data_IF_202923571340
#
_entry.id   IF_202923571340
#
_cell.length_a   1.000
_cell.length_b   1.000
_cell.length_c   1.000
_cell.angle_alpha   90.00
_cell.angle_beta   90.00
_cell.angle_gamma   90.00
#
_symmetry.space_group_name_H-M   'P 1'
#
loop_
_entity.id
_entity.type
_entity.pdbx_description
1 polymer ?
#
# COMPACT_ATOMS: atom_id res chain seq x y z
N UNK A 1 18.65 16.50 27.06
CA UNK A 1 17.15 17.74 25.95
C UNK A 1 16.44 16.74 24.95
N UNK A 2 17.04 15.87 23.93
CA UNK A 2 15.93 14.73 23.24
C UNK A 2 15.65 13.65 23.76
N UNK A 3 16.08 13.14 25.04
CA UNK A 3 15.03 12.26 25.80
C UNK A 3 13.81 12.79 26.71
N UNK A 4 13.64 14.56 26.34
CA UNK A 4 12.46 15.41 26.97
C UNK A 4 11.34 15.39 25.86
N UNK A 5 12.27 15.54 25.02
CA UNK A 5 11.38 16.11 23.52
C UNK A 5 10.71 14.72 22.86
N UNK A 6 11.45 13.48 23.06
CA UNK A 6 11.01 11.86 23.13
C UNK A 6 9.87 11.52 23.59
N UNK A 7 10.16 11.86 25.33
CA UNK A 7 8.51 11.84 26.37
C UNK A 7 7.68 12.33 26.05
N UNK A 8 8.05 13.98 26.10
CA UNK A 8 6.79 14.46 25.83
C UNK A 8 6.08 14.66 23.91
N UNK A 9 6.67 13.49 23.30
CA UNK A 9 6.34 13.47 22.27
C UNK A 9 5.11 12.44 22.34
N UNK A 10 5.97 11.23 22.99
CA UNK A 10 4.85 10.19 23.55
C UNK A 10 3.92 10.47 24.80
N UNK A 11 4.24 11.35 25.20
CA UNK A 11 2.71 11.50 26.32
C UNK A 11 1.78 12.95 25.30
N UNK A 12 2.09 13.34 24.35
CA UNK A 12 0.83 13.66 23.12
C UNK A 12 0.63 12.57 22.48
N UNK A 13 1.29 11.12 21.92
CA UNK A 13 0.33 10.98 21.29
C UNK A 13 -0.77 9.80 22.34
N UNK A 14 -0.10 9.20 23.44
CA UNK A 14 -0.91 8.64 23.92
C UNK A 14 -2.23 9.83 24.69
N UNK A 15 -1.89 10.93 25.09
CA UNK A 15 -3.50 11.61 25.13
C UNK A 15 -4.30 11.53 23.76
N UNK A 16 -3.81 11.55 22.79
CA UNK A 16 -4.36 11.36 21.10
C UNK A 16 -5.12 10.31 21.17
N UNK A 17 -3.93 9.10 21.78
CA UNK A 17 -4.77 7.84 21.11
C UNK A 17 -5.97 7.57 22.19
N UNK A 18 -5.70 8.13 23.22
CA UNK A 18 -6.66 8.22 24.21
C UNK A 18 -8.29 8.64 23.98
N UNK A 19 -7.83 10.00 22.99
CA UNK A 19 -9.49 10.35 22.46
C UNK A 19 -9.89 10.03 21.07
N UNK A 20 -8.97 8.87 21.23
CA UNK A 20 -9.69 8.70 19.74
C UNK A 20 -11.18 8.35 19.93
N UNK A 21 -11.44 7.31 20.42
CA UNK A 21 -13.39 7.27 20.62
C UNK A 21 -14.05 8.50 20.85
N UNK A 22 -13.76 9.48 21.02
CA UNK A 22 -14.12 10.79 21.45
C UNK A 22 -14.25 11.53 19.89
N UNK A 23 -13.27 11.48 18.93
CA UNK A 23 -13.17 11.60 17.57
C UNK A 23 -13.68 11.24 16.74
N UNK A 24 -13.90 9.73 16.98
CA UNK A 24 -15.06 8.97 16.22
C UNK A 24 -16.33 9.41 16.28
N UNK A 25 -16.78 9.93 17.52
CA UNK A 25 -17.69 10.51 18.00
C UNK A 25 -17.97 11.95 17.06
N UNK A 26 -17.12 12.70 17.37
CA UNK A 26 -17.19 13.81 16.54
C UNK A 26 -17.07 13.19 14.86
N UNK A 27 -17.01 12.60 14.35
CA UNK A 27 -16.58 11.72 12.78
C UNK A 27 -18.11 11.67 12.36
N UNK A 28 -18.57 10.88 13.20
CA UNK A 28 -20.15 10.17 12.88
C UNK A 28 -20.98 11.31 12.37
N UNK A 29 -21.18 11.92 12.75
CA UNK A 29 -21.76 13.04 12.39
C UNK A 29 -21.49 13.75 10.59
N UNK A 30 -20.25 13.79 10.78
CA UNK A 30 -19.86 14.13 9.42
C UNK A 30 -19.14 12.87 8.42
N UNK A 31 -19.67 11.92 8.40
CA UNK A 31 -19.20 11.14 7.48
C UNK A 31 -19.57 11.22 6.26
N UNK A 32 -21.03 11.98 5.84
CA UNK A 32 -21.18 12.05 4.89
C UNK A 32 -20.50 12.92 4.11
N UNK A 33 -20.13 13.84 4.96
CA UNK A 33 -19.21 15.22 3.86
C UNK A 33 -17.71 14.26 3.46
N UNK A 34 -17.19 13.49 4.65
CA UNK A 34 -15.82 13.12 4.18
C UNK A 34 -16.09 11.61 2.77
N UNK A 35 -17.25 11.39 2.80
CA UNK A 35 -17.61 10.51 1.63
C UNK A 35 -17.76 10.91 0.48
N UNK A 36 -19.04 12.13 0.58
CA UNK A 36 -18.76 13.07 -0.67
C UNK A 36 -17.91 13.49 -1.27
N UNK A 37 -16.54 14.23 -0.36
CA UNK A 37 -15.09 14.29 -0.61
C UNK A 37 -14.29 13.43 -1.34
N UNK A 38 -14.68 12.19 -0.74
CA UNK A 38 -13.59 11.36 -1.21
C UNK A 38 -14.15 10.65 -2.97
N UNK A 39 -15.66 10.69 -3.13
CA UNK A 39 -16.57 10.55 -3.88
C UNK A 39 -16.26 11.58 -5.30
N UNK A 40 -16.20 12.73 -4.69
CA UNK A 40 -15.96 13.76 -5.74
C UNK A 40 -14.38 13.56 -6.10
N UNK A 41 -12.97 13.28 -5.71
CA UNK A 41 -12.33 13.26 -6.01
C UNK A 41 -12.18 11.96 -6.85
N UNK A 42 -12.46 10.73 -6.47
CA UNK A 42 -13.02 9.52 -7.14
C UNK A 42 -13.48 10.18 -8.75
N UNK A 43 -14.47 10.59 -8.70
CA UNK A 43 -14.72 11.27 -10.09
C UNK A 43 -14.53 11.80 -11.00
N UNK A 44 -13.42 13.06 -9.96
CA UNK A 44 -12.70 13.81 -10.92
C UNK A 44 -11.67 13.53 -11.53
N UNK A 45 -11.05 12.31 -10.89
CA UNK A 45 -9.74 11.60 -11.59
C UNK A 45 -10.49 10.84 -12.60
N UNK A 46 -11.74 9.93 -12.30
CA UNK A 46 -12.24 9.31 -13.76
C UNK A 46 -12.73 9.95 -15.35
N UNK A 47 -12.73 11.39 -14.83
CA UNK A 47 -13.40 12.47 -15.66
C UNK A 47 -11.68 12.80 -16.36
N UNK A 48 -10.64 12.62 -15.92
CA UNK A 48 -9.49 12.79 -16.45
C UNK A 48 -8.69 12.00 -17.17
N UNK A 49 -8.55 12.28 -18.96
CA UNK A 49 -7.55 11.63 -19.18
C UNK A 49 -6.21 11.47 -18.85
N UNK A 50 -5.46 11.82 -18.64
CA UNK A 50 -4.12 11.96 -17.83
C UNK A 50 -4.24 11.94 -16.06
N UNK A 51 -3.30 11.42 -15.49
CA UNK A 51 -3.02 11.73 -14.27
C UNK A 51 -2.29 12.99 -13.65
N UNK A 52 -3.13 13.46 -12.75
CA UNK A 52 -1.94 14.91 -12.59
C UNK A 52 -1.29 15.05 -12.04
N UNK A 53 -0.08 15.90 -12.68
CA UNK A 53 1.37 15.49 -13.31
C UNK A 53 1.92 16.24 -12.08
N UNK A 54 3.21 16.86 -12.42
CA UNK A 54 4.34 17.46 -11.48
C UNK A 54 3.74 18.80 -10.79
N UNK A 55 3.03 19.86 -11.67
CA UNK A 55 2.66 21.17 -11.88
C UNK A 55 2.11 21.28 -10.16
N UNK A 56 1.50 20.98 -9.18
CA UNK A 56 0.86 21.27 -7.86
C UNK A 56 2.08 20.97 -6.77
N UNK A 57 3.64 20.54 -7.48
CA UNK A 57 4.95 20.48 -6.90
C UNK A 57 5.16 21.94 -6.50
N UNK A 58 5.11 22.79 -7.25
CA UNK A 58 5.81 24.50 -7.58
C UNK A 58 6.18 25.11 -6.32
N UNK A 59 5.25 24.74 -5.68
CA UNK A 59 5.40 25.34 -4.17
C UNK A 59 6.36 24.50 -3.29
N UNK A 60 6.28 23.45 -3.43
CA UNK A 60 7.25 22.96 -2.76
C UNK A 60 8.51 22.67 -3.31
N UNK A 61 8.98 23.02 -4.82
CA UNK A 61 9.80 22.90 -5.69
C UNK A 61 10.46 25.03 -5.08
N UNK A 62 9.65 25.64 -4.43
CA UNK A 62 10.32 26.75 -3.88
C UNK A 62 10.53 27.20 -3.09
N UNK A 63 10.58 26.52 -2.16
CA UNK A 63 10.87 26.05 -0.63
C UNK A 63 12.62 25.19 -0.38
N UNK A 64 12.97 25.29 -1.99
CA UNK A 64 14.32 24.79 -1.75
C UNK A 64 15.10 25.23 -0.54
N UNK A 65 16.33 24.48 0.28
CA UNK A 65 17.05 24.76 1.19
C UNK A 65 18.08 25.36 0.30
N UNK A 66 18.96 26.53 1.34
CA UNK A 66 20.44 26.87 0.68
C UNK A 66 21.16 25.62 0.70
N UNK A 67 21.87 25.12 -0.35
CA UNK A 67 22.98 24.37 -0.61
C UNK A 67 23.98 24.61 0.47
N UNK A 68 24.08 23.68 1.50
CA UNK A 68 25.38 23.32 2.39
C UNK A 68 25.97 22.68 1.43
N UNK A 69 27.53 22.64 1.12
CA UNK A 69 28.50 22.15 0.61
C UNK A 69 28.13 21.03 -1.12
N UNK A 70 29.38 20.19 -0.94
CA UNK A 70 29.41 19.71 -2.64
C UNK A 70 28.31 18.32 -2.94
N UNK A 71 27.80 18.29 -1.91
CA UNK A 71 27.02 16.84 -1.72
C UNK A 71 25.71 16.50 -0.96
N UNK A 72 24.39 17.32 -1.60
CA UNK A 72 23.69 16.97 -0.22
C UNK A 72 22.82 16.17 0.64
N UNK A 73 22.11 16.23 1.32
CA UNK A 73 21.87 14.92 2.93
C UNK A 73 20.19 14.85 2.36
N UNK A 74 20.44 13.58 1.94
CA UNK A 74 18.86 13.12 1.71
C UNK A 74 18.97 11.79 3.16
N UNK A 75 17.61 12.38 3.51
CA UNK A 75 16.78 11.30 4.74
C UNK A 75 16.32 10.66 4.43
N UNK A 76 16.05 9.23 4.21
CA UNK A 76 14.74 8.09 3.83
C UNK A 76 14.50 7.14 4.59
N UNK A 77 13.48 7.27 4.91
CA UNK A 77 12.42 6.51 6.16
C UNK A 77 11.43 5.52 5.08
N UNK A 78 11.44 4.43 5.91
CA UNK A 78 10.52 2.82 5.11
C UNK A 78 10.37 2.34 6.68
N UNK A 79 9.42 2.24 7.37
CA UNK A 79 8.63 1.38 8.08
C UNK A 79 8.00 -0.15 7.67
N UNK A 80 8.39 -0.88 6.66
CA UNK A 80 7.62 -1.83 6.50
C UNK A 80 8.24 -2.58 5.25
N UNK A 81 8.17 -3.75 4.93
CA UNK A 81 9.42 -4.50 3.65
C UNK A 81 8.97 -3.91 2.41
N UNK A 82 7.66 -3.40 1.94
CA UNK A 82 7.02 -2.94 0.76
C UNK A 82 7.47 -1.89 0.74
N UNK A 83 7.43 -1.14 1.45
CA UNK A 83 7.96 0.42 1.71
C UNK A 83 9.53 1.07 1.29
N UNK A 84 10.42 -0.25 2.27
CA UNK A 84 11.87 -0.66 2.09
C UNK A 84 12.03 -0.59 0.69
N UNK A 85 11.83 -1.73 0.03
CA UNK A 85 11.79 -1.70 -1.43
C UNK A 85 11.61 -0.56 -2.38
N UNK A 86 10.16 0.33 -2.15
CA UNK A 86 10.82 1.72 -2.78
C UNK A 86 11.45 2.84 -2.60
N UNK A 87 11.68 2.34 -1.35
CA UNK A 87 12.77 3.43 -0.67
C UNK A 87 14.17 3.01 -1.61
N UNK A 88 14.69 1.63 -1.55
CA UNK A 88 16.02 1.07 -2.06
C UNK A 88 15.96 1.59 -3.60
N UNK A 89 14.62 1.28 -4.22
CA UNK A 89 15.00 1.93 -5.61
C UNK A 89 14.92 3.39 -5.69
N UNK A 90 14.64 4.09 -5.55
CA UNK A 90 14.75 5.47 -5.23
C UNK A 90 15.94 5.98 -5.06
N UNK A 91 16.77 5.31 -3.91
CA UNK A 91 18.45 5.40 -3.74
C UNK A 91 19.38 4.88 -4.63
N UNK A 92 19.11 3.77 -5.17
CA UNK A 92 19.31 2.97 -6.75
C UNK A 92 19.39 4.02 -7.83
N UNK A 93 18.33 4.73 -8.12
CA UNK A 93 17.80 5.95 -9.07
C UNK A 93 18.57 6.81 -8.84
N UNK A 94 19.22 7.35 -7.34
CA UNK A 94 20.05 8.60 -7.84
C UNK A 94 21.31 8.36 -7.49
N UNK A 95 21.91 7.12 -8.01
CA UNK A 95 23.01 6.65 -8.08
C UNK A 95 24.21 7.52 -7.58
N UNK A 96 24.18 7.49 -5.96
CA UNK A 96 25.28 8.12 -5.21
C UNK A 96 25.28 9.98 -5.50
N UNK A 97 24.76 10.65 -6.18
CA UNK A 97 24.70 11.49 -6.34
C UNK A 97 24.06 12.80 -4.64
N UNK A 98 23.78 11.86 -4.15
CA UNK A 98 24.00 11.97 -2.69
C UNK A 98 23.88 11.56 -1.78
N UNK A 99 24.38 11.91 -0.30
CA UNK A 99 24.74 11.26 0.83
C UNK A 99 23.43 10.96 1.53
N UNK A 100 22.93 9.82 1.97
CA UNK A 100 21.98 9.30 2.04
C UNK A 100 21.91 8.61 3.42
N UNK A 101 21.43 8.68 4.38
CA UNK A 101 21.36 8.72 5.61
C UNK A 101 19.78 7.75 5.60
N UNK A 102 19.18 6.49 6.24
CA UNK A 102 18.11 5.97 6.37
C UNK A 102 17.74 5.31 7.03
N UNK A 103 16.32 5.17 7.74
CA UNK A 103 15.81 4.10 8.70
C UNK A 103 15.03 2.75 7.51
N UNK A 104 15.62 1.75 7.39
CA UNK A 104 15.22 0.78 6.61
C UNK A 104 15.31 -0.76 7.08
N UNK A 105 16.25 -1.55 6.31
CA UNK A 105 16.46 -2.30 6.46
C UNK A 105 17.70 -2.86 5.62
N UNK A 106 17.86 -4.03 5.49
CA UNK A 106 19.21 -4.56 4.13
C UNK A 106 18.60 -3.99 2.94
N UNK A 107 17.80 -4.02 2.08
CA UNK A 107 17.62 -3.51 0.69
C UNK A 107 18.04 -2.16 0.91
N UNK A 108 17.64 -1.66 1.78
CA UNK A 108 18.61 0.29 1.47
C UNK A 108 20.02 0.46 2.20
N UNK A 109 20.77 -0.63 2.31
CA UNK A 109 22.22 -0.85 2.79
C UNK A 109 22.34 -1.13 1.42
N UNK A 110 22.03 -2.18 0.84
CA UNK A 110 22.50 -3.01 -0.50
C UNK A 110 22.32 -1.80 -1.37
N UNK A 111 21.53 -0.56 -1.34
CA UNK A 111 20.97 0.64 -2.76
C UNK A 111 22.21 1.54 -2.12
N UNK A 112 22.57 1.33 -1.30
CA UNK A 112 24.13 2.42 -0.95
C UNK A 112 23.43 3.30 0.34
N UNK A 113 22.69 3.05 1.14
CA UNK A 113 22.08 3.81 2.00
C UNK A 113 23.09 3.70 3.12
N UNK A 114 23.58 4.69 4.05
CA UNK A 114 23.63 4.58 5.43
C UNK A 114 22.26 4.12 6.12
N UNK A 115 22.62 3.05 6.49
CA UNK A 115 21.26 2.80 7.62
C UNK A 115 21.58 2.67 8.96
N UNK A 116 20.90 3.62 9.63
CA UNK A 116 21.31 3.96 10.99
C UNK A 116 20.12 3.28 12.10
N UNK A 117 19.37 2.56 11.43
CA UNK A 117 17.95 1.75 12.09
C UNK A 117 17.41 0.86 11.29
N UNK A 118 17.24 -0.31 11.58
CA UNK A 118 17.15 -1.37 11.28
C UNK A 118 15.45 -1.50 11.51
N UNK A 119 14.81 -0.55 10.87
CA UNK A 119 13.13 -0.18 11.53
C UNK A 119 12.41 -1.32 10.49
N UNK A 120 12.32 -1.48 9.08
CA UNK A 120 11.83 -2.69 8.39
C UNK A 120 12.06 -3.90 8.87
N UNK A 121 12.83 -4.43 9.81
CA UNK A 121 13.20 -5.62 10.26
C UNK A 121 12.21 -5.98 11.27
N UNK A 122 11.25 -4.90 12.17
CA UNK A 122 10.84 -4.64 12.80
C UNK A 122 9.35 -4.30 12.93
N UNK A 123 8.82 -4.61 11.69
CA UNK A 123 7.46 -4.00 11.16
C UNK A 123 6.60 -5.20 11.57
N UNK A 124 5.35 -4.49 12.86
CA UNK A 124 4.50 -5.14 13.24
C UNK A 124 3.47 -4.18 13.13
N UNK A 125 1.92 -4.35 12.94
CA UNK A 125 0.91 -4.50 12.78
C UNK A 125 0.26 -4.34 13.78
N UNK A 126 -1.13 -3.52 14.29
CA UNK A 126 -1.84 -3.50 15.48
C UNK A 126 -1.44 -3.40 16.74
N UNK A 127 -2.25 -2.72 17.26
CA UNK A 127 -1.92 -2.03 18.85
C UNK A 127 -1.20 -2.87 19.79
N UNK A 128 -1.43 -3.70 20.12
CA UNK A 128 -0.41 -4.79 20.67
C UNK A 128 0.95 -4.82 20.38
N UNK A 129 0.89 -4.77 18.76
CA UNK A 129 2.25 -4.85 18.23
C UNK A 129 2.73 -3.63 18.25
N UNK A 130 2.63 -2.77 18.07
CA UNK A 130 3.26 -1.13 18.48
C UNK A 130 4.00 -1.39 19.72
N UNK A 131 2.45 -1.58 20.80
CA UNK A 131 3.18 -1.18 22.08
C UNK A 131 4.09 -2.14 22.35
N UNK A 132 4.54 -3.35 21.84
CA UNK A 132 5.41 -4.30 22.37
C UNK A 132 6.95 -3.57 21.75
N UNK A 133 6.38 -3.18 20.71
CA UNK A 133 7.96 -2.32 19.79
C UNK A 133 8.04 -1.01 20.20
N UNK A 134 7.35 -0.40 21.24
CA UNK A 134 7.35 1.20 21.61
C UNK A 134 8.64 1.75 21.99
N UNK A 135 9.63 0.84 22.60
CA UNK A 135 10.61 0.91 23.05
C UNK A 135 11.51 1.09 21.54
N UNK A 136 11.38 0.41 20.92
CA UNK A 136 12.13 0.38 19.70
C UNK A 136 12.22 1.78 18.88
N UNK A 137 10.50 2.11 18.71
CA UNK A 137 10.24 2.96 17.98
C UNK A 137 10.46 4.51 18.50
N UNK A 138 10.60 4.79 20.11
CA UNK A 138 11.28 5.88 20.78
C UNK A 138 12.49 5.70 20.27
N UNK A 139 13.46 4.75 20.58
CA UNK A 139 14.72 5.07 19.73
C UNK A 139 15.23 5.17 18.43
N UNK A 140 14.36 4.80 17.50
CA UNK A 140 14.26 5.61 16.41
C UNK A 140 14.23 6.79 16.38
N UNK A 141 13.28 7.30 16.86
CA UNK A 141 12.60 8.69 16.82
C UNK A 141 13.84 9.54 17.48
N UNK A 142 14.74 9.02 18.81
CA UNK A 142 15.64 9.71 19.32
C UNK A 142 16.71 10.18 18.52
N UNK A 143 16.85 8.90 17.96
CA UNK A 143 18.05 8.73 16.61
C UNK A 143 17.42 10.11 15.39
N UNK A 144 16.75 9.94 15.22
CA UNK A 144 16.26 10.64 14.13
C UNK A 144 16.45 12.26 14.65
N UNK A 145 16.06 12.78 15.62
CA UNK A 145 16.18 13.58 16.28
C UNK A 145 17.76 14.04 16.76
N UNK A 146 18.74 13.41 16.91
CA UNK A 146 19.55 13.60 16.87
C UNK A 146 20.31 14.20 15.28
N UNK A 147 20.15 13.41 14.38
CA UNK A 147 19.90 13.76 13.30
C UNK A 147 19.79 15.21 12.83
N UNK A 148 18.44 15.27 13.34
CA UNK A 148 17.89 16.51 12.79
C UNK A 148 18.39 18.09 13.51
N UNK A 149 19.42 17.58 14.50
CA UNK A 149 20.22 18.36 15.19
C UNK A 149 21.74 18.85 14.61
N UNK A 150 22.36 17.59 14.66
CA UNK A 150 23.64 17.54 14.71
C UNK A 150 24.22 17.55 12.98
N UNK A 151 23.90 16.89 12.35
CA UNK A 151 23.41 16.54 10.76
C UNK A 151 22.11 16.86 9.71
N UNK A 152 21.61 17.86 10.10
CA UNK A 152 20.04 17.67 8.96
C UNK A 152 20.35 17.72 7.71
N UNK A 153 19.27 16.93 6.92
CA UNK A 153 18.95 17.19 5.47
C UNK A 153 18.44 17.83 5.21
N UNK A 154 18.88 18.09 4.10
CA UNK A 154 18.35 19.06 2.87
C UNK A 154 16.88 18.30 2.41
N UNK A 155 16.64 17.08 2.36
CA UNK A 155 15.11 17.02 2.32
C UNK A 155 14.90 15.29 2.57
N UNK A 156 13.21 15.27 3.68
CA UNK A 156 13.93 13.96 4.42
C UNK A 156 12.22 13.44 3.14
N UNK A 157 12.45 12.30 3.01
CA UNK A 157 11.49 11.66 2.02
C UNK A 157 11.40 10.47 3.16
N UNK A 158 9.98 10.43 3.45
CA UNK A 158 9.03 9.33 3.79
C UNK A 158 8.47 8.22 3.36
N UNK A 159 8.35 7.25 3.29
CA UNK A 159 7.54 5.88 2.59
C UNK A 159 6.55 5.47 3.35
N UNK A 160 5.69 5.45 2.98
CA UNK A 160 4.33 5.28 4.03
C UNK A 160 4.39 5.50 4.78
N UNK A 161 4.02 4.36 5.58
CA UNK A 161 4.17 3.68 7.48
C UNK A 161 3.61 5.25 8.12
N UNK A 162 2.45 5.62 8.33
CA UNK A 162 2.29 6.87 8.66
C UNK A 162 1.79 7.30 10.11
N UNK A 163 2.41 6.42 11.39
CA UNK A 163 2.24 6.26 12.62
C UNK A 163 3.58 7.08 12.85
N UNK A 164 4.60 6.43 12.79
CA UNK A 164 6.29 6.74 13.19
C UNK A 164 6.17 8.36 11.92
N UNK A 165 6.03 8.15 11.08
CA UNK A 165 6.52 9.08 9.76
C UNK A 165 5.65 11.02 9.99
N UNK A 166 4.68 10.83 10.56
CA UNK A 166 3.63 12.16 10.52
C UNK A 166 4.18 12.82 12.46
N UNK A 167 5.00 11.94 13.15
CA UNK A 167 5.90 12.27 14.13
C UNK A 167 7.45 12.91 13.49
N UNK A 168 7.85 12.49 13.01
CA UNK A 168 9.46 12.74 12.15
C UNK A 168 8.79 14.10 11.51
N UNK A 169 7.78 14.01 10.89
CA UNK A 169 7.35 15.49 9.67
C UNK A 169 7.10 16.21 10.64
N UNK A 170 6.75 16.13 11.93
CA UNK A 170 6.30 17.53 12.55
C UNK A 170 7.90 18.15 13.26
N UNK A 171 8.32 17.18 13.70
CA UNK A 171 10.21 17.50 14.02
C UNK A 171 10.39 17.99 12.68
N UNK A 172 10.74 17.31 11.49
CA UNK A 172 11.00 18.60 10.51
C UNK A 172 10.90 19.83 10.52
N UNK A 173 9.51 19.75 10.43
CA UNK A 173 8.74 21.26 10.14
C UNK A 173 9.23 22.12 11.44
N UNK A 174 9.28 21.81 12.42
CA UNK A 174 9.86 22.76 13.25
C UNK A 174 11.41 23.43 13.26
N UNK A 175 11.94 22.56 12.46
CA UNK A 175 13.53 23.20 11.47
C UNK A 175 13.67 23.86 11.16
N UNK A 176 12.51 23.55 9.75
CA UNK A 176 12.70 23.77 8.53
C UNK A 176 13.48 23.12 7.30
N UNK A 177 13.29 21.87 7.81
CA UNK A 177 13.64 20.60 7.40
C UNK A 177 12.51 20.44 6.66
N UNK A 178 12.57 20.40 4.74
CA UNK A 178 11.15 20.24 3.99
C UNK A 178 11.18 18.61 4.23
N UNK A 179 9.75 18.26 4.00
CA UNK A 179 9.41 16.30 3.71
C UNK A 179 8.48 16.06 2.93
N UNK A 180 8.39 15.21 2.17
CA UNK A 180 8.23 14.68 1.20
C UNK A 180 7.89 13.20 1.53
N UNK A 181 6.20 12.94 1.13
CA UNK A 181 5.71 11.56 1.45
C UNK A 181 5.65 10.88 0.29
N UNK A 182 6.16 9.86 0.44
CA UNK A 182 6.36 8.91 -0.88
C UNK A 182 5.12 7.61 -0.24
N UNK A 183 4.15 7.43 -1.16
CA UNK A 183 3.07 6.44 -0.69
C UNK A 183 2.37 6.70 -0.19
N UNK A 184 1.83 7.90 -0.17
CA UNK A 184 0.40 8.54 0.39
C UNK A 184 -0.32 7.48 1.24
N UNK A 185 -0.52 8.05 2.84
CA UNK A 185 -1.09 7.51 3.88
C UNK A 185 -2.95 7.75 3.09
N UNK A 186 -3.45 6.27 3.57
CA UNK A 186 -4.50 5.83 3.11
C UNK A 186 -5.29 6.71 4.02
N UNK A 187 -5.65 8.03 4.36
CA UNK A 187 -6.53 8.85 5.06
C UNK A 187 -7.79 9.14 4.58
N UNK A 188 -7.62 9.19 2.86
CA UNK A 188 -8.97 9.19 2.35
C UNK A 188 -10.10 8.10 2.85
N UNK A 189 -9.46 6.48 3.35
CA UNK A 189 -10.34 5.46 3.53
C UNK A 189 -10.54 5.11 4.92
N UNK A 190 -9.23 5.70 5.88
CA UNK A 190 -9.67 5.77 7.22
C UNK A 190 -8.82 6.98 8.17
N UNK A 191 -9.98 7.23 9.12
CA UNK A 191 -9.44 8.36 9.84
C UNK A 191 -9.53 9.98 8.89
N UNK A 192 -10.13 10.37 7.82
CA UNK A 192 -9.98 11.39 7.21
C UNK A 192 -9.78 12.84 8.30
N UNK A 193 -9.74 12.60 9.36
CA UNK A 193 -9.62 13.74 10.20
C UNK A 193 -8.33 14.23 10.72
N UNK A 194 -7.36 13.23 10.34
CA UNK A 194 -5.82 12.93 10.52
C UNK A 194 -5.39 14.41 9.38
N UNK A 195 -6.41 14.41 8.34
CA UNK A 195 -5.75 15.46 7.36
C UNK A 195 -5.12 16.58 7.90
N UNK A 196 -5.62 17.27 8.97
CA UNK A 196 -5.69 18.54 9.45
C UNK A 196 -4.32 18.66 10.39
N UNK A 197 -4.09 17.55 10.60
CA UNK A 197 -2.42 17.47 11.24
C UNK A 197 -1.43 16.48 10.28
N UNK A 198 -1.90 16.20 8.88
CA UNK A 198 -1.10 15.76 7.88
C UNK A 198 -0.47 16.83 7.15
N UNK A 199 -1.63 17.88 6.65
CA UNK A 199 -0.97 19.33 6.01
C UNK A 199 -0.32 20.15 6.59
N UNK A 200 -0.46 19.83 8.11
CA UNK A 200 0.61 20.94 8.92
C UNK A 200 1.95 20.41 8.74
N UNK A 201 2.34 18.95 8.41
CA UNK A 201 3.45 18.69 9.00
C UNK A 201 4.26 18.27 7.69
N UNK A 202 3.95 17.67 6.69
CA UNK A 202 3.82 17.15 5.41
C UNK A 202 4.13 18.55 3.89
N UNK A 203 5.39 18.54 3.49
CA UNK A 203 5.42 19.65 2.19
C UNK A 203 4.04 19.39 1.39
N UNK A 204 4.65 18.24 0.66
CA UNK A 204 4.71 17.51 -0.24
C UNK A 204 3.96 16.33 -0.29
N UNK A 205 3.32 15.43 -1.12
CA UNK A 205 3.08 14.10 -0.89
C UNK A 205 3.28 13.58 -2.64
N UNK A 206 3.60 12.11 -2.55
CA UNK A 206 3.99 11.51 -3.96
C UNK A 206 3.02 10.42 -3.71
N UNK A 207 2.00 10.35 -4.97
CA UNK A 207 0.50 9.46 -4.71
C UNK A 207 1.14 8.17 -5.63
N UNK A 208 0.12 7.33 -5.52
CA UNK A 208 -0.03 6.10 -6.62
C UNK A 208 -1.19 5.39 -6.37
N UNK A 209 -1.73 5.64 -6.11
CA UNK A 209 -3.24 5.70 -7.04
C UNK A 209 -3.63 7.50 -8.01
N UNK A 210 -4.31 7.13 -8.91
CA UNK A 210 -4.78 8.61 -9.87
C UNK A 210 -6.00 9.30 -9.00
N UNK A 211 -6.68 8.85 -7.95
CA UNK A 211 -7.90 9.44 -7.13
C UNK A 211 -7.13 10.09 -5.77
N UNK A 212 -5.89 9.65 -5.73
CA UNK A 212 -5.19 10.40 -4.16
C UNK A 212 -4.67 11.93 -4.30
N UNK A 213 -4.24 11.76 -5.83
CA UNK A 213 -3.72 13.29 -6.11
C UNK A 213 -4.65 14.11 -5.60
N UNK A 214 -5.92 14.17 -6.19
CA UNK A 214 -7.59 15.02 -6.27
C UNK A 214 -7.92 15.49 -4.84
N UNK A 215 -7.63 14.36 -4.21
CA UNK A 215 -8.17 13.78 -2.78
C UNK A 215 -7.02 15.07 -2.10
N UNK A 216 -5.54 14.87 -1.84
CA UNK A 216 -4.48 15.44 -1.22
C UNK A 216 -4.68 16.67 -1.63
N UNK A 217 -4.36 17.34 -2.61
CA UNK A 217 -5.10 18.58 -3.32
C UNK A 217 -6.27 19.53 -2.77
N UNK A 218 -7.19 18.83 -2.89
CA UNK A 218 -8.46 19.73 -2.22
C UNK A 218 -8.64 19.11 -0.67
N UNK A 219 -7.82 19.02 -0.02
CA UNK A 219 -7.39 19.54 1.65
C UNK A 219 -5.94 20.14 1.77
N UNK A 220 -5.54 21.44 0.61
CA UNK A 220 -4.54 21.56 0.34
C UNK A 220 -2.99 21.05 0.83
N UNK A 221 -2.82 20.02 0.05
CA UNK A 221 -1.61 19.48 0.10
C UNK A 221 -1.00 19.35 -0.83
N UNK A 222 0.09 20.20 -1.77
CA UNK A 222 0.79 19.35 -2.58
C UNK A 222 1.09 18.16 -2.82
N UNK A 223 0.54 17.84 -4.17
CA UNK A 223 0.51 16.28 -4.61
C UNK A 223 0.72 16.21 -6.30
N UNK A 224 1.49 15.25 -6.12
CA UNK A 224 1.24 14.55 -7.87
C UNK A 224 1.68 12.99 -7.54
N UNK A 225 0.75 12.60 -9.08
CA UNK A 225 0.51 11.24 -9.68
C UNK A 225 2.06 10.78 -9.70
N UNK A 226 2.43 9.89 -9.11
CA UNK A 226 3.87 9.23 -9.84
C UNK A 226 3.61 8.11 -10.80
N UNK A 227 2.62 7.35 -10.67
CA UNK A 227 2.07 6.09 -11.03
C UNK A 227 2.66 4.63 -9.70
N UNK A 228 1.86 3.97 -10.07
CA UNK A 228 1.85 2.85 -9.31
C UNK A 228 2.97 2.10 -9.24
N UNK A 229 3.74 1.92 -8.40
CA UNK A 229 4.84 0.97 -8.77
C UNK A 229 5.16 -0.10 -8.88
N UNK A 230 3.61 -1.15 -8.67
CA UNK A 230 3.28 -2.37 -9.27
C UNK A 230 3.87 -2.27 -10.74
N UNK A 231 3.49 -1.30 -11.84
CA UNK A 231 3.82 -1.25 -13.26
C UNK A 231 5.24 -1.41 -13.11
N UNK A 232 5.84 -0.82 -12.91
CA UNK A 232 7.81 -0.97 -12.99
C UNK A 232 7.79 -2.42 -12.59
N UNK A 233 7.42 -3.23 -11.30
CA UNK A 233 7.87 -4.41 -11.04
C UNK A 233 7.54 -5.98 -11.95
N UNK A 234 5.94 -5.48 -12.66
CA UNK A 234 5.51 -5.93 -13.83
C UNK A 234 6.39 -6.01 -14.81
N UNK A 235 7.06 -4.68 -15.46
CA UNK A 235 7.70 -4.31 -16.57
C UNK A 235 9.25 -5.05 -16.28
N UNK A 236 9.93 -5.11 -15.18
CA UNK A 236 11.05 -5.32 -14.89
C UNK A 236 11.34 -7.03 -14.70
N UNK A 237 10.27 -7.46 -13.91
CA UNK A 237 10.09 -9.09 -13.96
C UNK A 237 8.35 -9.32 -14.59
N UNK A 238 8.61 -9.87 -16.00
CA UNK A 238 7.54 -10.40 -16.51
C UNK A 238 7.59 -11.72 -16.15
N UNK A 239 6.35 -12.30 -16.07
CA UNK A 239 6.25 -13.51 -15.63
C UNK A 239 6.69 -14.71 -17.24
N UNK A 240 7.07 -15.93 -17.02
CA UNK A 240 7.76 -16.55 -18.09
C UNK A 240 6.98 -16.81 -19.16
N UNK A 241 6.67 -16.99 -20.30
CA UNK A 241 6.09 -17.29 -21.38
C UNK A 241 5.40 -19.04 -20.84
N UNK A 242 6.45 -19.34 -21.09
CA UNK A 242 6.08 -20.78 -20.75
C UNK A 242 5.63 -21.48 -19.11
N UNK A 243 5.87 -20.78 -18.49
CA UNK A 243 5.11 -20.80 -17.47
C UNK A 243 3.85 -20.53 -16.87
N UNK A 244 3.80 -19.33 -18.13
CA UNK A 244 1.90 -18.69 -17.92
C UNK A 244 1.13 -19.69 -18.38
N UNK A 245 1.88 -20.42 -19.63
CA UNK A 245 1.02 -21.27 -21.02
C UNK A 245 0.88 -22.49 -19.74
N UNK A 246 2.06 -23.08 -18.98
CA UNK A 246 1.74 -24.47 -18.34
C UNK A 246 0.42 -24.07 -17.03
N UNK A 247 0.32 -22.96 -16.56
CA UNK A 247 -0.67 -22.56 -15.43
C UNK A 247 -1.86 -22.44 -16.42
N UNK A 248 -2.06 -21.98 -17.44
CA UNK A 248 -3.40 -21.53 -18.31
C UNK A 248 -4.16 -23.03 -18.83
N UNK A 249 -3.11 -24.06 -19.24
CA UNK A 249 -3.25 -25.31 -19.67
C UNK A 249 -4.04 -26.31 -18.99
N UNK A 250 -4.32 -25.89 -17.20
CA UNK A 250 -4.45 -26.54 -16.16
C UNK A 250 -5.69 -26.37 -15.57
N UNK A 251 -6.71 -25.07 -16.14
CA UNK A 251 -8.17 -24.39 -15.53
C UNK A 251 -7.49 -24.32 -14.10
N UNK A 252 -6.87 -23.46 -13.72
CA UNK A 252 -6.17 -23.29 -12.34
C UNK A 252 -7.25 -22.01 -11.75
N UNK A 253 -8.11 -22.33 -10.46
CA UNK A 253 -7.61 -21.29 -9.23
C UNK A 253 -6.62 -21.04 -8.37
N UNK A 254 -6.24 -19.31 -8.66
CA UNK A 254 -5.14 -18.99 -7.53
C UNK A 254 -6.02 -18.48 -6.26
N UNK A 255 -5.31 -18.84 -5.32
CA UNK A 255 -6.01 -18.58 -3.92
C UNK A 255 -5.05 -17.41 -3.46
N UNK A 256 -5.07 -15.87 -3.09
CA UNK A 256 -4.32 -15.07 -2.14
C UNK A 256 -4.95 -15.10 -0.70
N UNK A 257 -4.96 -15.56 0.00
CA UNK A 257 -5.72 -15.52 1.54
C UNK A 257 -4.77 -14.49 2.16
N UNK A 258 -4.00 -14.08 1.34
CA UNK A 258 -3.49 -12.57 2.34
C UNK A 258 -1.91 -12.83 2.64
N UNK A 259 -1.23 -11.95 3.11
CA UNK A 259 0.70 -11.60 3.22
C UNK A 259 1.00 -11.99 4.83
N UNK A 260 0.26 -12.26 5.58
CA UNK A 260 0.17 -11.82 7.15
C UNK A 260 -0.57 -12.71 7.85
N UNK A 261 -0.08 -13.85 8.75
CA UNK A 261 -0.20 -14.73 9.31
C UNK A 261 -2.31 -14.70 9.96
N UNK A 262 -2.34 -13.38 10.67
CA UNK A 262 -4.43 -13.47 10.87
C UNK A 262 -4.85 -13.14 9.83
N UNK A 263 -4.56 -12.50 8.15
CA UNK A 263 -5.25 -12.75 6.97
C UNK A 263 -5.18 -14.36 6.44
N UNK A 264 -4.45 -14.77 6.36
CA UNK A 264 -3.93 -16.30 5.97
C UNK A 264 -5.14 -17.23 6.68
N UNK A 265 -5.23 -16.84 8.47
CA UNK A 265 -6.18 -17.45 9.58
C UNK A 265 -7.36 -17.03 9.12
N UNK A 266 -7.32 -16.38 8.48
CA UNK A 266 -8.89 -15.44 8.42
C UNK A 266 -9.73 -15.45 7.31
N UNK A 267 -9.04 -15.73 6.25
CA UNK A 267 -9.39 -16.29 4.48
C UNK A 267 -9.64 -17.51 3.98
N UNK A 268 -8.44 -18.08 4.54
CA UNK A 268 -7.87 -19.55 3.56
C UNK A 268 -9.36 -20.46 3.54
N UNK A 269 -9.84 -20.90 5.29
CA UNK A 269 -10.99 -21.73 5.39
C UNK A 269 -12.36 -21.11 4.13
N UNK A 270 -12.41 -20.04 4.36
CA UNK A 270 -13.66 -19.86 3.26
C UNK A 270 -13.23 -19.36 2.13
N UNK A 271 -12.24 -19.92 1.68
CA UNK A 271 -12.21 -19.70 0.01
C UNK A 271 -11.32 -21.10 -0.42
N UNK A 272 -11.40 -22.55 0.87
CA UNK A 272 -11.15 -23.34 0.30
C UNK A 272 -12.70 -23.71 0.36
N UNK A 273 -13.47 -23.39 0.86
CA UNK A 273 -15.47 -23.69 0.85
C UNK A 273 -15.54 -23.17 -0.59
N UNK A 274 -15.22 -22.20 -1.14
CA UNK A 274 -15.35 -21.83 -2.25
C UNK A 274 -14.93 -22.32 -3.70
N UNK A 275 -13.54 -23.25 -3.53
CA UNK A 275 -12.54 -24.13 -4.40
C UNK A 275 -13.47 -25.50 -4.28
N UNK A 276 -14.02 -25.79 -2.90
CA UNK A 276 -14.66 -26.91 -3.15
C UNK A 276 -16.03 -26.75 -3.83
N UNK A 277 -16.87 -25.45 -3.92
CA UNK A 277 -18.22 -25.71 -4.60
C UNK A 277 -18.07 -25.56 -6.01
N UNK A 278 -16.29 -25.14 -6.34
CA UNK A 278 -15.85 -24.69 -7.94
C UNK A 278 -15.75 -26.19 -8.37
N UNK A 279 -15.11 -27.22 -7.86
CA UNK A 279 -14.40 -28.68 -7.93
C UNK A 279 -16.16 -29.42 -8.41
N UNK A 280 -16.79 -28.80 -7.56
CA UNK A 280 -18.23 -29.70 -8.23
C UNK A 280 -18.74 -30.06 -9.22
N UNK A 281 -18.89 -28.35 -10.14
CA UNK A 281 -19.16 -28.19 -11.24
C UNK A 281 -17.79 -28.68 -12.32
N UNK A 282 -16.40 -28.42 -11.55
CA UNK A 282 -15.39 -28.51 -12.91
C UNK A 282 -14.47 -29.55 -11.64
N UNK A 283 -14.46 -31.14 -11.73
CA UNK A 283 -13.65 -31.77 -11.12
C UNK A 283 -12.38 -31.99 -11.33
N UNK A 284 -11.82 -31.36 -12.33
CA UNK A 284 -10.36 -30.87 -13.21
C UNK A 284 -9.68 -29.86 -12.59
N UNK A 285 -10.37 -29.22 -11.78
CA UNK A 285 -10.19 -28.13 -11.55
C UNK A 285 -8.93 -27.97 -10.70
N UNK A 286 -7.68 -27.31 -11.05
CA UNK A 286 -6.39 -27.50 -9.81
C UNK A 286 -6.62 -26.04 -9.16
N UNK A 287 -6.11 -26.30 -7.53
CA UNK A 287 -6.17 -25.68 -7.05
C UNK A 287 -4.79 -25.04 -6.18
N UNK A 288 -4.36 -23.70 -6.46
CA UNK A 288 -2.83 -23.48 -5.88
C UNK A 288 -2.79 -21.90 -4.95
N UNK A 289 -2.12 -22.36 -4.07
CA UNK A 289 -1.98 -21.16 -3.27
C UNK A 289 -0.33 -20.40 -3.54
N UNK A 290 -0.12 -19.55 -3.68
CA UNK A 290 1.20 -19.19 -4.26
C UNK A 290 1.40 -17.91 -3.36
N UNK A 291 2.73 -17.88 -2.60
CA UNK A 291 3.08 -17.28 -1.83
C UNK A 291 5.02 -16.84 -1.81
N UNK A 292 5.28 -15.67 -1.44
CA UNK A 292 6.45 -15.00 -1.56
C UNK A 292 7.62 -14.97 -0.50
N UNK A 293 6.52 -15.74 0.82
CA UNK A 293 7.35 -15.56 2.47
C UNK A 293 7.58 -17.24 2.52
N UNK A 294 9.02 -17.48 2.22
CA UNK A 294 8.90 -18.89 3.09
C UNK A 294 8.32 -18.86 5.10
N UNK A 295 8.11 -17.95 5.24
CA UNK A 295 7.65 -17.91 7.09
C UNK A 295 6.78 -18.43 6.77
N UNK A 296 5.48 -18.80 5.64
CA UNK A 296 4.35 -18.79 5.72
C UNK A 296 4.15 -20.33 5.52
N UNK A 297 5.08 -20.97 4.86
CA UNK A 297 4.55 -22.47 4.27
C UNK A 297 3.91 -23.55 5.38
N UNK A 298 4.76 -23.39 7.07
CA UNK A 298 4.61 -23.84 7.48
C UNK A 298 3.22 -23.98 8.49
N UNK A 299 2.68 -22.43 8.14
CA UNK A 299 1.29 -22.24 8.72
C UNK A 299 0.07 -22.75 7.32
N UNK A 300 0.56 -22.19 6.17
CA UNK A 300 0.21 -23.01 5.17
C UNK A 300 -0.77 -24.47 5.14
N UNK A 301 0.57 -25.12 5.63
CA UNK A 301 0.84 -26.32 5.13
C UNK A 301 -0.05 -26.79 6.50
N UNK A 302 -0.14 -25.86 7.70
CA UNK A 302 -0.85 -26.49 8.93
C UNK A 302 -2.73 -26.69 8.21
N UNK A 303 -3.05 -25.46 7.84
CA UNK A 303 -4.33 -25.29 7.48
C UNK A 303 -5.06 -25.87 6.65
N UNK A 304 -4.03 -26.40 5.87
CA UNK A 304 -4.46 -27.28 4.67
C UNK A 304 -4.72 -28.53 5.46
N UNK A 305 -3.91 -29.12 6.10
CA UNK A 305 -4.28 -30.40 6.87
C UNK A 305 -5.38 -30.46 7.72
N UNK A 306 -5.38 -29.33 8.60
CA UNK A 306 -6.78 -29.14 9.45
C UNK A 306 -8.25 -28.94 8.59
N UNK A 307 -8.04 -28.46 7.45
CA UNK A 307 -9.30 -28.50 6.79
C UNK A 307 -9.73 -29.39 5.84
N UNK A 308 -8.36 -30.57 6.00
CA UNK A 308 -8.69 -31.55 4.96
C UNK A 308 -8.53 -31.43 3.65
N UNK A 309 -8.06 -30.40 3.14
CA UNK A 309 -8.16 -29.84 1.79
C UNK A 309 -7.27 -30.84 0.94
N UNK A 310 -7.63 -32.36 0.34
CA UNK A 310 -6.49 -32.44 -0.69
C UNK A 310 -6.34 -32.01 -1.70
N UNK A 311 -5.81 -32.20 -2.45
CA UNK A 311 -5.31 -31.80 -3.85
C UNK A 311 -5.14 -30.10 -4.27
N UNK A 312 -5.27 -29.34 -2.97
CA UNK A 312 -5.05 -28.24 -2.96
C UNK A 312 -2.86 -28.03 -2.81
N UNK A 313 -2.49 -27.47 -3.61
CA UNK A 313 -1.19 -27.24 -3.82
C UNK A 313 -0.87 -25.51 -3.01
N UNK A 314 0.28 -25.65 -1.97
CA UNK A 314 1.29 -24.59 -1.93
C UNK A 314 1.92 -24.29 -2.72
N UNK A 315 2.57 -23.41 -3.61
CA UNK A 315 4.02 -22.89 -3.96
C UNK A 315 4.88 -22.08 -3.57
N UNK A 316 5.72 -21.73 -3.01
CA UNK A 316 6.89 -20.75 -2.70
C UNK A 316 7.37 -20.27 -3.67
N UNK A 317 7.54 -19.19 -4.01
CA UNK A 317 8.42 -18.01 -5.29
C UNK A 317 7.58 -17.32 -5.99
N UNK A 318 7.53 -16.59 -7.06
CA UNK A 318 7.29 -15.34 -7.70
C UNK A 318 5.47 -15.75 -8.14
N UNK A 319 4.98 -14.69 -7.75
CA UNK A 319 3.48 -14.70 -7.78
C UNK A 319 2.97 -14.82 -9.61
N UNK A 320 4.06 -14.10 -10.19
CA UNK A 320 3.69 -13.48 -12.00
C UNK A 320 2.75 -14.84 -12.78
N UNK A 321 3.53 -16.08 -12.69
CA UNK A 321 3.39 -17.12 -13.94
C UNK A 321 1.76 -17.70 -13.45
N UNK A 322 1.79 -17.51 -11.86
CA UNK A 322 0.26 -18.18 -11.41
C UNK A 322 -0.65 -17.34 -11.52
N UNK A 323 -0.31 -15.85 -11.22
CA UNK A 323 -1.73 -14.50 -11.54
C UNK A 323 -2.05 -14.77 -13.31
N UNK A 324 -0.51 -14.64 -14.15
CA UNK A 324 -0.65 -14.49 -15.30
C UNK A 324 -1.94 -15.47 -15.80
N UNK A 325 -1.90 -16.84 -15.61
CA UNK A 325 -1.76 -17.75 -16.15
C UNK A 325 -3.66 -18.65 -15.57
N UNK A 326 -3.94 -18.00 -14.42
CA UNK A 326 -4.75 -18.32 -13.74
C UNK A 326 -6.07 -18.38 -15.11
N UNK A 327 -7.36 -18.93 -14.22
CA UNK A 327 -8.56 -18.93 -14.76
C UNK A 327 -9.66 -17.94 -14.18
N UNK A 328 -8.86 -18.23 -12.16
CA UNK A 328 -9.62 -17.38 -11.73
C UNK A 328 -8.89 -17.31 -10.43
N UNK A 329 -8.74 -16.08 -10.24
CA UNK A 329 -8.35 -15.45 -8.54
C UNK A 329 -9.48 -15.34 -7.26
N UNK A 330 -9.01 -15.53 -6.48
CA UNK A 330 -9.72 -15.41 -5.60
C UNK A 330 -8.39 -14.81 -4.02
N UNK A 331 -8.90 -13.42 -4.00
CA UNK A 331 -7.75 -12.95 -3.26
C UNK A 331 -8.53 -11.75 -2.23
N UNK A 332 -7.35 -12.02 -1.29
CA UNK A 332 -7.46 -10.65 -0.71
C UNK A 332 -7.21 -9.77 -0.79
N UNK A 333 -8.42 -8.56 -0.05
CA UNK A 333 -8.16 -7.02 -0.98
C UNK A 333 -6.83 -6.63 -1.04
N UNK A 334 -5.59 -6.18 -1.13
CA UNK A 334 -3.96 -5.44 -1.22
C UNK A 334 -3.80 -5.77 -2.38
N UNK A 335 -2.85 -5.38 -2.90
CA UNK A 335 -1.33 -5.35 -3.97
C UNK A 335 -1.44 -6.71 -4.79
N UNK A 336 -1.98 -7.55 -4.37
CA UNK A 336 -1.74 -9.21 -4.99
C UNK A 336 -3.12 -9.12 -5.61
N UNK A 337 -4.12 -8.20 -5.21
CA UNK A 337 -5.33 -8.29 -5.79
C UNK A 337 -5.13 -7.47 -7.05
N UNK A 338 -4.77 -6.51 -6.89
CA UNK A 338 -4.33 -5.17 -8.05
C UNK A 338 -3.19 -6.30 -9.32
N UNK A 339 -2.85 -6.64 -8.90
CA UNK A 339 -1.83 -7.78 -9.95
C UNK A 339 -2.20 -9.05 -10.19
N UNK A 340 -3.66 -9.23 -10.05
CA UNK A 340 -4.56 -10.13 -10.42
C UNK A 340 -4.95 -9.65 -11.69
N UNK A 341 -5.29 -8.42 -11.47
CA UNK A 341 -6.20 -7.99 -11.95
C UNK A 341 -5.79 -6.85 -13.05
N UNK A 342 -4.35 -6.69 -13.03
CA UNK A 342 -3.15 -6.18 -14.00
C UNK A 342 -3.19 -7.20 -15.18
N UNK A 343 -2.55 -8.52 -14.71
CA UNK A 343 -2.22 -9.55 -15.57
C UNK A 343 -3.58 -10.02 -16.50
N UNK A 344 -4.77 -9.37 -16.05
CA UNK A 344 -6.03 -9.60 -17.07
C UNK A 344 -6.92 -10.64 -16.62
N UNK A 345 -6.41 -11.30 -15.36
CA UNK A 345 -7.49 -12.48 -14.87
C UNK A 345 -8.21 -12.16 -14.06
N UNK A 346 -9.81 -12.89 -14.67
CA UNK A 346 -10.99 -12.88 -13.43
C UNK A 346 -10.70 -12.86 -12.49
N UNK A 347 -11.39 -11.97 -11.32
CA UNK A 347 -10.73 -11.95 -9.93
C UNK A 347 -11.80 -11.54 -9.02
N UNK A 348 -11.97 -12.39 -8.09
CA UNK A 348 -12.83 -11.93 -6.21
C UNK A 348 -12.23 -11.51 -5.55
N UNK A 349 -12.54 -10.16 -4.90
CA UNK A 349 -11.86 -9.66 -4.01
C UNK A 349 -12.29 -9.71 -2.85
N UNK A 350 -12.03 -10.25 -1.95
CA UNK A 350 -12.66 -10.13 -0.31
C UNK A 350 -11.74 -9.78 0.68
N UNK A 351 -12.41 -9.58 1.67
CA UNK A 351 -11.99 -8.33 3.00
C UNK A 351 -12.90 -9.40 4.49
N UNK A 352 -12.55 -10.27 4.56
CA UNK A 352 -12.87 -10.72 5.76
C UNK A 352 -12.67 -9.93 7.28
N UNK A 353 -13.72 -9.23 7.92
CA UNK A 353 -13.18 -8.57 9.25
C UNK A 353 -13.33 -9.64 10.46
N UNK A 354 -12.37 -9.36 11.52
CA UNK A 354 -12.42 -10.11 12.97
C UNK A 354 -13.38 -9.60 13.42
N UNK A 355 -14.64 -9.83 14.08
CA UNK A 355 -15.00 -9.38 15.30
C UNK A 355 -16.62 -8.11 14.54
N UNK A 356 -17.24 -8.51 15.51
CA UNK A 356 -18.14 -7.55 14.90
C UNK A 356 -18.26 -5.65 15.11
N UNK A 357 -17.05 -5.48 16.44
CA UNK A 357 -16.41 -3.99 16.25
C UNK A 357 -16.14 -3.65 15.28
N UNK A 358 -15.06 -4.33 14.26
CA UNK A 358 -14.44 -4.22 13.42
C UNK A 358 -15.78 -3.88 11.99
N UNK A 359 -16.39 -4.71 11.81
CA UNK A 359 -17.64 -4.45 10.95
C UNK A 359 -18.44 -3.20 11.38
N UNK A 360 -18.90 -3.28 12.38
CA UNK A 360 -19.49 -1.55 13.16
C UNK A 360 -18.47 -0.23 12.37
N UNK A 361 -16.91 -0.96 12.78
CA UNK A 361 -16.27 0.68 12.24
C UNK A 361 -16.52 0.46 10.95
N UNK A 362 -15.97 -0.74 10.19
CA UNK A 362 -16.08 -0.42 8.69
C UNK A 362 -17.24 -0.10 7.99
N UNK A 363 -18.62 -0.42 8.39
CA UNK A 363 -19.80 0.47 7.98
C UNK A 363 -20.00 2.08 8.48
N UNK A 364 -19.17 2.09 9.74
CA UNK A 364 -19.17 3.86 10.06
C UNK A 364 -18.30 4.86 9.49
N UNK A 365 -16.78 4.12 9.39
CA UNK A 365 -15.47 4.65 9.24
C UNK A 365 -15.01 5.01 8.21
N UNK A 366 -15.54 4.01 7.16
CA UNK A 366 -14.89 3.78 5.56
C UNK A 366 -15.80 4.93 4.80
N UNK A 367 -14.50 5.66 4.03
CA UNK A 367 -14.73 6.77 3.54
C UNK A 367 -15.26 6.89 2.04
N UNK A 368 -14.84 5.51 1.84
CA UNK A 368 -14.71 5.42 0.19
C UNK A 368 -15.66 4.14 0.17
N UNK A 369 -16.56 4.15 -0.86
CA UNK A 369 -17.11 3.12 -1.56
C UNK A 369 -17.08 1.95 -2.01
N UNK A 370 -15.36 1.72 -2.31
CA UNK A 370 -15.37 0.72 -2.42
C UNK A 370 -13.84 0.09 -1.34
N UNK A 371 -12.87 -1.39 -1.27
CA UNK A 371 -11.98 -1.47 -0.64
C UNK A 371 -11.35 -2.34 -1.88
N UNK A 372 -11.41 -2.83 -3.02
CA UNK A 372 -10.20 -3.39 -4.01
C UNK A 372 -9.74 -2.13 -4.53
N UNK A 373 -8.68 -1.81 -4.55
CA UNK A 373 -8.24 -1.10 -5.34
C UNK A 373 -8.39 -0.52 -6.86
N UNK A 374 -8.38 -1.60 -7.66
CA UNK A 374 -9.22 -1.79 -8.70
C UNK A 374 -10.55 -1.12 -9.09
N UNK A 375 -11.62 -0.95 -8.25
CA UNK A 375 -12.70 -0.30 -8.08
C UNK A 375 -12.42 1.18 -8.06
N UNK A 376 -11.40 1.37 -7.25
CA UNK A 376 -10.98 2.63 -6.68
C UNK A 376 -10.30 3.32 -7.88
N UNK A 377 -9.48 2.60 -8.66
CA UNK A 377 -9.17 2.95 -9.73
C UNK A 377 -10.42 3.36 -10.56
N UNK A 378 -11.25 2.45 -11.12
CA UNK A 378 -11.61 2.36 -12.35
C UNK A 378 -13.17 3.49 -11.90
N UNK A 379 -13.02 3.65 -10.15
CA UNK A 379 -14.87 4.70 -9.87
C UNK A 379 -15.34 4.22 -9.54
N UNK A 380 -15.92 2.91 -10.28
CA UNK A 380 -16.81 1.69 -10.22
C UNK A 380 -16.17 0.02 -10.21
N UNK A 381 -17.26 -0.62 -9.71
CA UNK A 381 -17.15 -2.20 -9.70
C UNK A 381 -16.49 -2.66 -11.29
N UNK A 382 -15.11 -3.05 -11.40
CA UNK A 382 -14.92 -3.76 -12.33
C UNK A 382 -14.47 -5.08 -11.72
N UNK A 383 -14.19 -5.23 -10.65
CA UNK A 383 -13.61 -6.77 -9.90
C UNK A 383 -15.00 -6.73 -8.92
N UNK A 384 -15.37 -8.07 -8.39
CA UNK A 384 -16.51 -8.38 -7.21
C UNK A 384 -15.91 -8.04 -6.15
N UNK A 385 -16.31 -7.07 -4.96
CA UNK A 385 -15.57 -7.32 -3.89
C UNK A 385 -16.25 -7.59 -3.07
N UNK A 386 -16.25 -8.17 -1.60
CA UNK A 386 -16.89 -9.01 -0.56
C UNK A 386 -16.25 -8.44 0.43
N UNK A 387 -16.98 -7.68 1.53
CA UNK A 387 -16.45 -6.83 2.37
C UNK A 387 -17.45 -7.48 3.84
N UNK A 388 -17.32 -8.25 4.32
CA UNK A 388 -17.79 -8.99 5.88
C UNK A 388 -17.27 -9.37 6.87
N UNK A 389 -18.32 -10.23 8.30
CA UNK A 389 -17.69 -10.52 9.00
C UNK A 389 -18.66 -11.66 9.69
N UNK A 390 -17.59 -13.03 10.10
CA UNK A 390 -18.54 -14.15 10.49
C UNK A 390 -18.18 -14.85 8.95
N UNK A 391 -19.19 -15.96 8.83
CA UNK A 391 -18.88 -16.81 7.89
C UNK A 391 -20.22 -16.79 6.56
N UNK A 392 -21.44 -15.74 6.56
CA UNK A 392 -22.39 -15.61 5.99
C UNK A 392 -22.27 -14.67 4.57
N UNK A 393 -20.78 -14.27 4.31
CA UNK A 393 -20.65 -14.08 3.31
C UNK A 393 -19.92 -14.67 1.81
N UNK A 394 -19.70 -15.75 2.19
CA UNK A 394 -18.60 -16.67 1.60
C UNK A 394 -19.97 -17.36 0.47
N UNK A 395 -21.57 -17.48 0.68
CA UNK A 395 -22.24 -17.58 -0.51
C UNK A 395 -21.93 -16.56 -1.83
N UNK A 396 -21.92 -15.24 -1.57
CA UNK A 396 -21.84 -14.24 -2.23
C UNK A 396 -20.24 -14.11 -3.03
N UNK A 397 -19.16 -14.71 -2.22
CA UNK A 397 -17.93 -14.61 -2.87
C UNK A 397 -18.28 -15.87 -3.71
N UNK A 398 -18.73 -17.15 -3.57
CA UNK A 398 -18.94 -18.29 -4.48
C UNK A 398 -19.69 -18.03 -5.38
N UNK A 399 -21.25 -17.40 -5.42
CA UNK A 399 -21.60 -16.72 -6.71
C UNK A 399 -21.33 -16.32 -7.53
N UNK A 400 -20.17 -15.26 -6.96
CA UNK A 400 -19.16 -14.43 -8.09
C UNK A 400 -18.52 -15.32 -8.57
N UNK A 401 -17.63 -16.46 -7.64
CA UNK A 401 -16.32 -17.05 -8.49
C UNK A 401 -17.26 -18.26 -9.33
N UNK A 402 -18.09 -18.51 -9.11
CA UNK A 402 -18.86 -19.69 -10.32
C UNK A 402 -19.17 -18.55 -11.29
N UNK A 403 -19.78 -17.65 -11.33
CA UNK A 403 -20.15 -17.03 -12.68
C UNK A 403 -18.78 -16.72 -13.34
N UNK A 404 -17.88 -15.83 -12.81
CA UNK A 404 -16.70 -16.00 -13.17
C UNK A 404 -16.28 -17.05 -13.86
N UNK A 405 -15.84 -18.18 -13.45
CA UNK A 405 -15.21 -19.09 -13.88
C UNK A 405 -16.44 -20.15 -15.02
N UNK A 406 -17.49 -19.64 -15.04
CA UNK A 406 -18.43 -20.74 -16.42
C UNK A 406 -18.85 -19.20 -17.33
N UNK A 407 -19.10 -18.30 -17.20
CA UNK A 407 -19.60 -17.10 -17.97
C UNK A 407 -18.58 -16.36 -18.78
N UNK A 408 -18.70 -16.83 -19.93
CA UNK A 408 -18.00 -16.08 -20.72
C UNK A 408 -17.60 -14.39 -20.89
N UNK A 409 -18.99 -14.19 -20.76
CA UNK A 409 -19.42 -12.61 -21.27
C UNK A 409 -18.97 -12.03 -19.76
N UNK A 410 -19.39 -12.34 -18.56
CA UNK A 410 -18.83 -12.19 -17.28
C UNK A 410 -17.48 -12.13 -17.30
N UNK A 411 -16.73 -13.21 -18.00
CA UNK A 411 -15.29 -12.80 -18.31
C UNK A 411 -14.79 -11.75 -18.97
N UNK A 412 -15.82 -11.47 -20.12
CA UNK A 412 -15.06 -10.87 -20.74
C UNK A 412 -14.97 -8.65 -19.85
N UNK A 413 -16.01 -8.79 -19.83
CA UNK A 413 -16.82 -7.60 -18.96
C UNK A 413 -15.79 -7.05 -17.41
N UNK A 414 -15.13 -8.36 -17.35
CA UNK A 414 -14.05 -8.35 -16.33
C UNK A 414 -13.12 -7.91 -16.78
N UNK A 415 -12.22 -8.44 -18.27
CA UNK A 415 -11.45 -8.29 -18.86
C UNK A 415 -11.52 -6.65 -19.30
N UNK A 416 -12.30 -6.23 -19.29
CA UNK A 416 -12.69 -4.62 -20.01
C UNK A 416 -12.63 -3.74 -18.73
N UNK A 417 -12.81 -4.15 -17.72
CA UNK A 417 -12.67 -3.53 -16.22
C UNK A 417 -11.40 -3.54 -15.93
N UNK A 418 -10.24 -4.70 -16.37
CA UNK A 418 -9.09 -4.35 -16.26
C UNK A 418 -7.86 -3.73 -17.01
N UNK A 419 -8.85 -3.63 -18.18
CA UNK A 419 -8.20 -2.69 -19.27
C UNK A 419 -7.82 -1.51 -18.97
N UNK A 420 -9.61 -1.12 -18.19
CA UNK A 420 -9.61 0.41 -17.87
C UNK A 420 -8.82 0.62 -16.72
N UNK A 421 -8.59 -0.26 -15.61
CA UNK A 421 -7.85 -0.14 -14.69
C UNK A 421 -6.09 0.34 -15.12
N UNK A 422 -6.12 -0.74 -16.15
CA UNK A 422 -4.46 -0.09 -16.72
C UNK A 422 -4.36 0.83 -17.40
N UNK A 423 -5.12 1.71 -17.81
CA UNK A 423 -5.05 2.95 -18.66
C UNK A 423 -5.05 3.72 -17.99
N UNK A 424 -5.77 3.62 -16.91
CA UNK A 424 -5.89 4.46 -15.59
C UNK A 424 -4.61 5.26 -14.92
N UNK A 425 -3.74 3.87 -14.28
CA UNK A 425 -2.93 3.70 -13.35
C UNK A 425 -1.87 4.22 -15.02
N UNK A 426 -1.87 4.68 -16.31
CA UNK A 426 -1.01 5.20 -17.29
C UNK A 426 0.22 3.86 -17.17
N UNK A 427 1.84 4.69 -17.67
CA UNK A 427 2.94 3.88 -18.18
C UNK A 427 3.74 3.42 -16.61
N UNK A 428 4.33 2.62 -16.60
CA UNK A 428 5.38 2.69 -15.63
C UNK A 428 6.48 3.68 -15.53
N UNK A 429 7.38 3.73 -14.48
CA UNK A 429 8.29 4.45 -14.30
C UNK A 429 7.54 4.97 -13.00
N UNK A 430 7.44 4.84 -12.45
CA UNK A 430 6.75 5.57 -10.63
C UNK A 430 8.57 5.62 -10.26
N UNK A 431 8.75 4.97 -10.24
CA UNK A 431 10.70 5.12 -9.26
C UNK A 431 11.04 6.49 -9.80
N UNK A 432 11.21 6.27 -11.52
CA UNK A 432 12.50 7.19 -12.05
C UNK A 432 11.39 8.30 -11.92
N UNK A 433 9.97 8.75 -11.93
CA UNK A 433 9.66 9.98 -11.49
C UNK A 433 9.51 10.74 -10.19
N UNK A 434 9.27 9.62 -9.41
CA UNK A 434 10.26 10.02 -7.80
C UNK A 434 11.52 10.42 -7.73
N UNK A 435 12.16 9.98 -8.53
CA UNK A 435 14.32 10.27 -8.40
C UNK A 435 14.29 11.68 -8.95
N UNK A 436 13.63 11.93 -10.35
CA UNK A 436 13.12 13.31 -10.95
C UNK A 436 12.62 14.23 -9.85
N UNK A 437 11.60 14.26 -9.35
CA UNK A 437 11.23 14.98 -8.32
C UNK A 437 12.54 15.16 -7.27
N UNK A 438 13.02 14.60 -6.68
CA UNK A 438 14.17 14.15 -5.52
C UNK A 438 14.83 15.09 -6.15
N UNK A 439 16.04 14.85 -7.47
CA UNK A 439 16.65 15.20 -7.91
C UNK A 439 16.76 16.68 -8.52
N UNK A 440 15.61 17.13 -9.04
CA UNK A 440 15.12 18.69 -8.74
C UNK A 440 15.01 19.29 -7.60
N UNK A 441 14.32 18.97 -6.50
CA UNK A 441 14.43 19.49 -5.12
C UNK A 441 15.91 19.57 -4.75
N UNK A 442 16.87 18.79 -4.98
CA UNK A 442 18.10 18.77 -4.39
C UNK A 442 19.25 19.29 -5.75
N UNK A 443 18.66 19.44 -6.20
CA UNK A 443 19.27 20.15 -7.61
C UNK A 443 20.66 19.06 -8.04
N UNK A 444 20.37 18.02 -7.93
CA UNK A 444 21.37 17.12 -8.54
C UNK A 444 21.32 17.32 -10.10
N UNK A 445 22.52 17.77 -10.44
CA UNK A 445 23.47 17.74 -11.82
C UNK A 445 22.86 19.19 -12.47
N UNK A 446 22.41 20.12 -11.68
CA UNK A 446 22.59 21.65 -12.28
C UNK A 446 23.91 22.04 -11.45
N UNK A 447 25.08 22.21 -12.82
CA UNK A 447 26.21 22.74 -12.83
C UNK A 447 25.82 24.22 -12.30
N UNK A 448 26.81 24.68 -11.23
CA UNK A 448 27.06 25.87 -10.35
C UNK A 448 27.71 27.19 -11.03
#
# INVERSE_FOLDING_TARGET
MIWLSVIGTLIRELVRAWIVPARLLLYLPQRHRWRRRAQEALSAATERSEPAGTAQLEAFFARQPARSGDRPHLFVSAGEASGEQHAARLVRALGGAAKVSAFGGGQLAEAGADVRFGLSEHAVMGVVGVLKQLPLILRAYADFLRLLRDDPPDLVVLVDYPGLHLVMAKACRRRGVPVLHYVAPQYWAWGPWRMRRYRRAVDATLTILPFETEFFARQGVPSAYIGHPLLDELREAPPEASEVAAVRAQRTLVLLPGSRRAEIEANLAGMLEVAAALRRQDPDLRVVIPHKNPRRTALIQALLREARADGVEHREGPLGPWLAGARLVLAKSGTGSLEACLHGNPTVVVYQLRGWLASLGYRNILSVPFIAAANLIAGREVVPEHCFSGTGGWDAVTADAQRLWSDEAARAAHLDGAREVRRRLGEPGATDRVAAIVRRFLRLGEEV
#
